data_IF_132639285456
#
_entry.id   IF_132639285456
#
_cell.length_a   1.000
_cell.length_b   1.000
_cell.length_c   1.000
_cell.angle_alpha   90.00
_cell.angle_beta   90.00
_cell.angle_gamma   90.00
#
_symmetry.space_group_name_H-M   'P 1'
#
loop_
_entity.id
_entity.type
_entity.pdbx_description
1 polymer ?
#
# COMPACT_ATOMS: atom_id res chain seq x y z
N UNK A 1 -21.32 -5.63 1.08
CA UNK A 1 -21.88 -5.17 0.29
C UNK A 1 -21.45 -6.23 -1.48
N UNK A 2 -22.78 -5.78 -2.11
CA UNK A 2 -22.61 -6.62 -3.27
C UNK A 2 -21.47 -5.62 -4.35
N UNK A 3 -20.11 -5.99 -4.12
CA UNK A 3 -19.12 -5.19 -5.39
C UNK A 3 -17.78 -6.34 -5.31
N UNK A 4 -17.61 -5.88 -6.96
CA UNK A 4 -16.80 -6.24 -7.21
C UNK A 4 -15.49 -5.68 -7.59
N UNK A 5 -14.38 -6.54 -7.35
CA UNK A 5 -12.87 -5.98 -8.03
C UNK A 5 -13.29 -6.22 -9.72
N UNK A 6 -12.95 -4.70 -10.23
CA UNK A 6 -13.13 -4.46 -11.53
C UNK A 6 -11.74 -4.18 -12.42
N UNK A 7 -10.85 -3.93 -12.05
CA UNK A 7 -9.51 -3.56 -12.12
C UNK A 7 -7.99 -2.74 -10.86
N UNK A 8 -7.35 -3.38 -11.00
CA UNK A 8 -6.17 -2.86 -9.93
C UNK A 8 -5.46 -1.19 -9.94
N UNK A 9 -5.65 -0.71 -9.16
CA UNK A 9 -5.33 0.54 -9.32
C UNK A 9 -3.88 1.01 -9.49
N UNK A 10 -2.90 0.41 -8.70
CA UNK A 10 -1.28 0.19 -8.53
C UNK A 10 -1.31 -0.50 -7.74
N UNK A 11 0.47 -1.19 -8.04
CA UNK A 11 1.02 -1.95 -7.40
C UNK A 11 2.09 -1.61 -6.16
N UNK A 12 2.84 -1.66 -5.69
CA UNK A 12 3.86 -1.28 -4.54
C UNK A 12 3.01 -0.17 -4.24
N UNK A 13 3.58 1.09 -3.75
CA UNK A 13 3.52 2.65 -3.60
C UNK A 13 3.03 2.48 -2.04
N UNK A 14 3.83 1.72 -1.33
CA UNK A 14 3.82 1.34 -0.25
C UNK A 14 5.37 1.34 1.13
N UNK A 15 5.23 1.87 2.38
CA UNK A 15 6.15 1.59 3.13
C UNK A 15 6.26 1.62 4.75
N UNK A 16 6.97 0.80 4.99
CA UNK A 16 7.01 0.95 6.19
C UNK A 16 8.35 1.86 7.03
N UNK A 17 7.79 3.41 7.39
CA UNK A 17 8.53 4.33 7.74
C UNK A 17 8.59 4.39 9.35
N UNK A 18 10.22 4.99 9.65
CA UNK A 18 10.30 4.87 11.17
C UNK A 18 10.72 6.01 10.89
N UNK A 19 11.21 6.28 12.25
CA UNK A 19 11.93 7.38 12.96
C UNK A 19 13.10 7.24 12.47
N UNK A 20 13.98 8.30 11.83
CA UNK A 20 15.32 8.31 11.78
C UNK A 20 16.64 7.20 12.03
N UNK A 21 15.94 7.57 14.02
CA UNK A 21 17.41 6.64 14.22
C UNK A 21 17.02 5.08 14.67
N UNK A 22 16.17 4.50 13.26
CA UNK A 22 15.73 3.38 13.51
C UNK A 22 16.45 2.66 12.06
N UNK A 23 17.59 2.06 12.38
CA UNK A 23 17.91 1.30 10.80
C UNK A 23 17.71 -0.37 11.07
N UNK A 24 17.35 -0.62 11.71
CA UNK A 24 16.58 -2.28 11.40
C UNK A 24 15.40 -2.61 11.98
N UNK A 25 14.43 -3.46 11.59
CA UNK A 25 13.10 -3.24 11.92
C UNK A 25 13.43 -4.23 13.43
N UNK A 26 14.04 -4.92 13.76
CA UNK A 26 14.41 -5.68 15.48
C UNK A 26 14.48 -4.24 16.22
N UNK A 27 14.74 -3.00 15.98
CA UNK A 27 14.58 -1.93 17.11
C UNK A 27 13.07 -1.18 16.84
N UNK A 28 12.12 -1.86 16.63
CA UNK A 28 10.95 -1.90 16.53
C UNK A 28 9.72 -2.45 17.90
N UNK A 29 10.62 -3.32 18.59
CA UNK A 29 10.61 -4.22 19.71
C UNK A 29 10.30 -3.21 20.99
N UNK A 30 9.16 -3.50 21.33
CA UNK A 30 8.83 -2.78 22.65
C UNK A 30 8.21 -1.13 22.30
N UNK A 31 8.02 -1.06 20.81
CA UNK A 31 7.39 0.34 20.15
C UNK A 31 6.15 0.12 19.95
N UNK A 32 5.56 1.51 19.33
CA UNK A 32 4.05 1.30 18.80
C UNK A 32 4.73 1.70 16.85
N UNK A 33 3.78 0.88 15.66
CA UNK A 33 3.64 1.37 14.85
C UNK A 33 1.92 0.90 13.95
N UNK A 34 1.90 2.26 13.63
CA UNK A 34 0.47 2.29 12.89
C UNK A 34 0.59 2.00 11.76
N UNK A 35 -1.00 1.26 11.60
CA UNK A 35 -1.30 1.11 10.42
C UNK A 35 -2.75 1.70 9.85
N UNK A 36 -2.75 1.73 8.85
CA UNK A 36 -4.34 2.65 8.16
C UNK A 36 -5.61 1.82 8.47
N UNK A 37 -5.68 0.70 8.94
CA UNK A 37 -6.69 -0.47 9.21
C UNK A 37 -6.41 -1.94 9.08
N UNK A 38 -7.22 -2.55 9.99
CA UNK A 38 -6.95 -3.81 10.25
C UNK A 38 -6.85 -4.84 9.25
N UNK A 39 -8.07 -4.73 8.00
CA UNK A 39 -7.82 -5.27 6.71
C UNK A 39 -7.14 -4.77 5.64
N UNK A 40 -6.26 -4.09 6.36
CA UNK A 40 -5.66 -2.92 5.00
C UNK A 40 -3.95 -4.63 4.75
N UNK A 41 -4.04 -3.84 3.59
CA UNK A 41 -2.46 -4.88 2.51
C UNK A 41 -1.56 -4.44 3.49
N UNK A 42 -1.56 -3.37 3.76
CA UNK A 42 -0.79 -2.75 4.92
C UNK A 42 -0.68 -3.50 6.08
N UNK A 43 -1.15 -4.17 6.80
CA UNK A 43 -1.48 -5.13 8.14
C UNK A 43 -0.53 -6.43 7.72
N UNK A 44 -1.42 -7.24 6.69
CA UNK A 44 -0.71 -8.03 6.45
C UNK A 44 0.64 -8.08 5.98
N UNK A 45 1.16 -6.93 4.84
CA UNK A 45 2.68 -7.27 4.99
C UNK A 45 3.68 -6.22 6.30
N UNK A 46 3.46 -5.33 6.94
CA UNK A 46 4.13 -5.47 8.24
C UNK A 46 3.80 -6.36 9.30
N UNK A 47 3.20 -7.62 9.18
CA UNK A 47 3.11 -8.44 10.42
C UNK A 47 4.15 -9.21 9.63
N UNK A 48 4.19 -9.88 8.32
CA UNK A 48 5.21 -10.54 7.99
C UNK A 48 6.60 -10.16 7.77
N UNK A 49 6.82 -8.76 7.36
CA UNK A 49 7.66 -8.08 8.25
C UNK A 49 8.50 -8.64 9.41
N UNK A 50 7.43 -8.33 10.62
CA UNK A 50 7.93 -8.50 11.89
C UNK A 50 8.08 -9.71 12.09
N UNK A 51 7.31 -11.04 12.00
CA UNK A 51 7.36 -12.62 11.97
C UNK A 51 8.79 -12.75 10.92
N UNK A 52 9.35 -12.35 10.06
CA UNK A 52 10.67 -12.68 9.27
C UNK A 52 11.87 -11.96 10.12
N UNK A 53 11.79 -10.74 11.08
CA UNK A 53 12.18 -10.27 12.28
C UNK A 53 12.37 -10.70 13.35
N UNK A 54 11.71 -12.12 13.73
CA UNK A 54 11.56 -12.04 15.28
C UNK A 54 10.40 -11.58 16.02
N UNK A 55 9.59 -10.53 15.44
CA UNK A 55 8.99 -10.10 15.93
C UNK A 55 7.93 -10.23 16.42
N UNK A 56 6.96 -10.38 17.20
CA UNK A 56 5.47 -10.54 17.78
C UNK A 56 4.25 -9.15 17.49
N UNK A 57 3.65 -9.30 16.35
CA UNK A 57 2.33 -8.00 15.90
C UNK A 57 1.91 -8.42 17.59
N UNK A 58 1.50 -7.39 18.32
CA UNK A 58 -0.13 -7.17 19.13
C UNK A 58 -1.14 -6.05 19.31
N UNK A 59 -1.68 -6.22 19.91
CA UNK A 59 -2.78 -4.84 20.08
C UNK A 59 -3.29 -4.77 21.48
N UNK A 60 -2.79 -4.02 22.20
CA UNK A 60 -2.74 -3.66 23.60
C UNK A 60 -3.07 -2.41 23.63
N UNK A 61 -3.81 -1.91 24.70
CA UNK A 61 -4.12 0.04 25.01
C UNK A 61 -2.86 0.46 25.18
N UNK A 62 -2.81 1.74 24.74
CA UNK A 62 -1.69 3.20 25.41
C UNK A 62 -1.26 2.65 26.19
N UNK A 63 0.11 2.86 26.52
CA UNK A 63 0.68 2.64 27.95
C UNK A 63 0.89 1.01 28.21
N UNK A 64 0.59 0.02 27.97
CA UNK A 64 0.41 -0.73 28.15
C UNK A 64 1.88 -1.78 27.95
N UNK A 65 2.71 -2.43 29.30
CA UNK A 65 3.55 -2.84 28.86
C UNK A 65 3.84 -3.86 27.76
N UNK A 66 5.05 -3.80 26.89
CA UNK A 66 5.12 -4.68 26.03
C UNK A 66 6.18 -5.54 26.44
N UNK A 67 5.89 -6.74 25.90
CA UNK A 67 6.73 -8.22 25.49
C UNK A 67 8.50 -7.85 24.99
N UNK A 68 9.34 -8.14 25.22
CA UNK A 68 11.05 -8.11 24.74
C UNK A 68 10.91 -8.17 23.07
N UNK A 69 9.75 -8.78 22.40
CA UNK A 69 9.49 -8.96 20.79
C UNK A 69 8.66 -8.40 20.69
N UNK A 70 7.30 -7.79 21.71
CA UNK A 70 6.10 -7.25 20.97
C UNK A 70 5.92 -6.04 20.22
N UNK A 71 5.41 -6.07 19.43
CA UNK A 71 5.40 -4.80 18.43
C UNK A 71 3.75 -4.54 18.37
N UNK A 72 3.93 -3.03 19.31
CA UNK A 72 2.19 -2.77 19.39
C UNK A 72 1.53 -2.29 18.12
N UNK A 73 0.51 -2.85 17.58
CA UNK A 73 0.05 -2.08 16.16
C UNK A 73 -1.61 -1.07 16.46
N UNK A 74 -0.99 -0.05 16.63
CA UNK A 74 -2.09 1.44 16.17
C UNK A 74 -2.93 1.34 15.08
N UNK A 75 -4.42 2.10 15.07
CA UNK A 75 -5.07 2.06 14.12
C UNK A 75 -4.70 3.86 13.84
N UNK A 76 -4.45 4.28 12.60
CA UNK A 76 -4.10 5.94 12.68
C UNK A 76 -4.54 6.21 11.63
N UNK A 77 -5.53 7.20 11.11
CA UNK A 77 -5.66 7.60 9.40
C UNK A 77 -4.09 8.20 8.85
N UNK A 78 -3.96 7.71 7.31
CA UNK A 78 -2.85 7.97 6.54
C UNK A 78 -2.40 9.26 6.77
N UNK A 79 -2.82 10.38 7.05
CA UNK A 79 -2.07 12.10 7.40
C UNK A 79 -2.15 12.72 8.82
N UNK A 80 -2.72 11.30 9.53
CA UNK A 80 -2.02 11.75 11.41
C UNK A 80 -0.97 10.81 11.27
N UNK A 81 -0.19 10.26 10.33
CA UNK A 81 0.99 9.41 11.08
C UNK A 81 2.73 9.92 10.82
N UNK A 82 2.64 10.78 9.59
CA UNK A 82 3.81 11.54 9.46
C UNK A 82 4.00 12.76 10.87
N UNK A 83 3.15 13.09 11.48
CA UNK A 83 3.13 14.28 12.49
C UNK A 83 3.25 13.19 13.81
N UNK A 84 2.33 12.36 13.83
CA UNK A 84 2.53 11.27 15.22
C UNK A 84 3.86 10.63 14.94
N UNK A 85 4.83 10.12 13.88
CA UNK A 85 6.33 9.83 14.06
C UNK A 85 7.11 11.08 14.30
N UNK A 86 6.94 12.45 13.90
CA UNK A 86 7.66 13.47 14.53
C UNK A 86 7.94 13.87 15.99
N UNK A 87 6.01 13.69 16.50
CA UNK A 87 6.13 13.68 17.73
C UNK A 87 6.38 12.49 18.54
N UNK A 88 6.97 11.16 17.98
CA UNK A 88 7.14 10.23 18.65
C UNK A 88 6.31 9.61 19.55
N UNK A 89 4.95 9.70 18.90
CA UNK A 89 3.73 8.94 19.96
C UNK A 89 4.01 7.90 19.20
N UNK A 90 4.35 7.25 18.18
CA UNK A 90 4.75 5.87 17.19
C UNK A 90 6.01 5.90 16.98
N UNK A 91 6.90 4.94 16.79
CA UNK A 91 8.36 4.72 16.21
C UNK A 91 8.26 4.75 14.86
N UNK A 92 6.94 4.10 14.11
CA UNK A 92 6.80 4.46 12.46
C UNK A 92 5.68 3.69 12.51
N UNK A 93 5.27 3.05 10.91
CA UNK A 93 3.98 3.34 10.22
C UNK A 93 4.07 2.80 8.95
N UNK A 94 3.14 1.85 8.62
CA UNK A 94 3.17 1.40 7.33
C UNK A 94 2.02 2.06 6.71
N UNK A 95 1.87 2.71 5.28
CA UNK A 95 0.91 2.96 4.48
C UNK A 95 1.35 3.45 2.89
N UNK A 96 -0.01 3.55 2.40
CA UNK A 96 0.40 3.81 0.70
C UNK A 96 0.99 5.50 0.83
N UNK A 97 1.99 5.92 -0.69
CA UNK A 97 2.25 7.02 -0.79
C UNK A 97 1.19 8.09 -1.10
N UNK A 98 1.21 9.25 -0.38
CA UNK A 98 2.47 9.76 -0.74
C UNK A 98 3.41 10.23 0.86
N UNK A 99 2.77 9.38 2.09
CA UNK A 99 2.82 9.80 3.23
C UNK A 99 4.12 9.54 3.93
N UNK A 100 4.89 8.43 3.06
CA UNK A 100 5.86 8.25 3.41
C UNK A 100 7.44 8.76 3.02
N UNK A 101 6.90 9.41 1.23
CA UNK A 101 7.80 10.09 0.79
C UNK A 101 7.68 11.79 1.67
N UNK A 102 6.64 12.11 1.87
CA UNK A 102 6.08 13.36 2.78
C UNK A 102 7.45 13.91 4.32
N UNK A 103 6.88 12.05 5.16
CA UNK A 103 7.99 11.87 5.98
C UNK A 103 9.27 12.20 5.75
N UNK A 104 9.91 11.49 4.52
CA UNK A 104 11.64 11.76 4.25
C UNK A 104 12.17 13.18 3.96
N UNK A 105 10.74 13.65 3.26
CA UNK A 105 11.07 15.35 2.54
C UNK A 105 11.08 16.15 4.10
N UNK A 106 10.26 15.86 4.94
CA UNK A 106 10.13 16.49 6.11
C UNK A 106 11.09 16.22 6.97
N UNK A 107 12.31 15.45 7.14
CA UNK A 107 13.18 14.66 7.59
C UNK A 107 12.98 13.98 8.59
N UNK A 108 11.80 13.69 8.65
CA UNK A 108 10.93 13.34 10.36
C UNK A 108 10.85 11.57 10.38
N UNK A 109 10.96 10.76 8.95
CA UNK A 109 11.26 9.70 9.13
C UNK A 109 12.17 8.87 7.94
N UNK A 110 12.20 8.30 7.73
CA UNK A 110 12.85 7.19 6.84
C UNK A 110 12.22 5.92 6.21
N UNK A 111 12.47 5.67 5.04
CA UNK A 111 11.70 4.02 4.35
C UNK A 111 12.95 3.40 5.11
N UNK A 112 12.12 2.09 5.87
CA UNK A 112 12.96 1.03 6.66
C UNK A 112 12.80 -0.03 5.39
N UNK A 113 11.62 -0.24 4.65
CA UNK A 113 11.43 -1.64 4.22
C UNK A 113 10.25 -0.87 3.19
N UNK A 114 10.51 -1.12 1.41
CA UNK A 114 9.11 -0.91 0.57
C UNK A 114 8.55 -2.30 0.74
N UNK A 115 6.95 -2.13 0.20
CA UNK A 115 6.04 -3.38 0.82
C UNK A 115 5.98 -3.86 -1.10
N UNK A 116 6.49 -3.35 -2.04
CA UNK A 116 7.09 -4.42 -2.85
C UNK A 116 7.95 -4.92 -3.09
N UNK A 117 9.23 -4.83 -2.35
CA UNK A 117 9.72 -5.52 -1.89
C UNK A 117 10.01 -6.86 -1.11
N UNK A 118 8.91 -6.52 0.06
CA UNK A 118 8.53 -7.89 0.44
C UNK A 118 7.25 -8.82 0.07
N UNK A 119 6.80 -7.85 -0.71
CA UNK A 119 5.27 -8.73 -1.65
C UNK A 119 5.59 -8.18 -2.64
N UNK A 120 5.94 -9.10 -3.86
CA UNK A 120 6.60 -8.46 -5.16
C UNK A 120 5.07 -8.23 -6.31
N UNK A 121 5.12 -7.00 -6.60
CA UNK A 121 3.66 -6.59 -7.67
C UNK A 121 2.45 -7.04 -6.50
N UNK A 122 2.43 -6.60 -5.85
CA UNK A 122 0.81 -6.65 -4.46
C UNK A 122 0.17 -5.53 -4.85
N UNK A 123 -1.03 -6.07 -5.28
CA UNK A 123 -1.96 -4.71 -5.20
C UNK A 123 -1.86 -4.10 -3.76
N UNK A 124 -2.04 -2.59 -3.91
CA UNK A 124 -1.76 -1.73 -2.79
C UNK A 124 -3.13 -0.78 -2.72
N UNK A 125 -3.78 -0.90 -3.85
CA UNK A 125 -5.20 -0.29 -4.22
C UNK A 125 -5.91 -0.99 -5.53
N UNK A 126 -7.45 -1.08 -5.40
CA UNK A 126 -8.12 -1.46 -6.12
C UNK A 126 -9.57 -0.58 -6.58
N UNK A 127 -9.95 -0.94 -7.80
CA UNK A 127 -11.07 -0.40 -8.44
C UNK A 127 -12.20 -1.24 -7.92
N UNK A 128 -13.07 -0.61 -6.87
CA UNK A 128 -14.34 -1.49 -6.82
C UNK A 128 -15.64 -1.11 -7.30
N UNK A 129 -16.56 -1.54 -7.96
CA UNK A 129 -17.92 -1.32 -8.42
C UNK A 129 -18.97 -1.75 -8.37
N UNK A 130 -20.17 -1.70 -8.24
CA UNK A 130 -21.37 -2.00 -7.06
C UNK A 130 -21.72 -2.91 -8.71
N UNK A 131 -22.45 -4.08 -7.97
CA UNK A 131 -22.63 -5.19 -8.79
C UNK A 131 -23.71 -4.84 -9.76
N UNK A 132 -24.87 -3.92 -8.91
CA UNK A 132 -25.90 -3.61 -10.05
C UNK A 132 -25.41 -2.63 -11.03
N UNK A 133 -24.30 -1.61 -10.81
CA UNK A 133 -23.64 -0.69 -11.94
C UNK A 133 -23.15 -1.62 -12.81
N UNK A 134 -22.58 -2.67 -12.73
CA UNK A 134 -21.56 -4.00 -14.04
C UNK A 134 -22.94 -4.48 -14.42
N UNK A 135 -24.36 -5.43 -13.99
CA UNK A 135 -24.88 -5.59 -14.58
C UNK A 135 -26.11 -4.84 -15.41
N UNK A 136 -26.65 -3.36 -15.22
CA UNK A 136 -27.70 -2.86 -15.48
C UNK A 136 -26.98 -1.59 -16.23
N UNK A 137 -25.71 -1.34 -16.17
CA UNK A 137 -25.21 -0.07 -16.69
C UNK A 137 -23.71 -0.61 -17.26
N UNK A 138 -23.71 -1.29 -17.92
CA UNK A 138 -22.45 -1.95 -18.39
C UNK A 138 -21.56 -1.08 -19.21
N UNK A 139 -22.14 -0.31 -20.14
CA UNK A 139 -21.49 0.68 -21.37
C UNK A 139 -20.52 1.87 -19.88
N UNK A 140 -21.36 2.33 -18.81
CA UNK A 140 -20.97 3.24 -18.41
C UNK A 140 -20.04 2.81 -17.50
N UNK A 141 -20.19 1.25 -16.84
CA UNK A 141 -19.34 0.71 -16.32
C UNK A 141 -17.69 0.21 -16.89
N UNK A 142 -17.73 0.09 -18.30
CA UNK A 142 -16.73 0.37 -19.37
C UNK A 142 -16.08 1.69 -19.63
N UNK A 143 -16.65 2.50 -19.59
CA UNK A 143 -16.36 4.14 -19.78
C UNK A 143 -15.62 3.98 -18.84
N UNK A 144 -15.70 3.95 -17.15
CA UNK A 144 -15.10 4.34 -16.18
C UNK A 144 -13.56 3.21 -16.16
N UNK A 145 -14.06 2.11 -16.29
CA UNK A 145 -12.53 1.29 -16.23
C UNK A 145 -11.81 1.51 -17.11
N UNK A 146 -12.25 2.41 -18.94
CA UNK A 146 -11.24 2.49 -19.75
C UNK A 146 -10.49 4.25 -19.43
N UNK A 147 -10.98 4.57 -18.68
CA UNK A 147 -10.78 6.16 -18.20
C UNK A 147 -9.50 5.63 -17.41
N UNK A 148 -9.82 4.85 -16.48
CA UNK A 148 -8.90 4.76 -15.47
C UNK A 148 -7.67 3.89 -16.13
N UNK A 149 -7.92 2.95 -16.50
CA UNK A 149 -6.63 2.26 -17.51
C UNK A 149 -5.96 3.29 -18.14
N UNK A 150 -6.64 3.68 -19.03
CA UNK A 150 -5.95 5.11 -19.93
C UNK A 150 -5.24 6.17 -19.36
N UNK A 151 -5.66 5.87 -17.83
CA UNK A 151 -4.66 7.15 -17.00
C UNK A 151 -3.88 6.38 -16.28
N UNK A 152 -4.01 4.94 -15.95
CA UNK A 152 -2.80 4.22 -15.70
C UNK A 152 -1.41 4.32 -16.52
N UNK A 153 -1.94 4.21 -18.30
CA UNK A 153 -0.61 3.55 -18.85
C UNK A 153 0.27 5.15 -19.20
N UNK A 154 -0.81 6.19 -19.29
CA UNK A 154 -0.61 7.56 -19.19
C UNK A 154 0.66 7.58 -18.46
N UNK A 155 0.44 7.50 -17.29
CA UNK A 155 0.77 7.95 -15.57
C UNK A 155 2.07 7.27 -15.56
N UNK A 156 2.58 6.15 -16.41
CA UNK A 156 3.54 5.19 -16.83
C UNK A 156 4.45 5.90 -17.21
N UNK A 157 4.41 6.56 -18.10
CA UNK A 157 4.87 7.03 -19.15
C UNK A 157 5.07 8.23 -19.20
N UNK A 158 4.27 9.29 -18.55
CA UNK A 158 5.02 10.64 -18.17
C UNK A 158 4.62 11.27 -16.57
N UNK A 159 5.52 10.14 -15.95
CA UNK A 159 5.15 10.05 -14.35
C UNK A 159 5.98 11.56 -13.76
N UNK A 160 6.86 12.13 -13.88
CA UNK A 160 7.16 13.43 -13.80
C UNK A 160 5.77 14.56 -14.21
N UNK A 161 5.26 14.59 -15.00
CA UNK A 161 4.21 15.14 -15.79
C UNK A 161 2.96 15.27 -15.07
N UNK A 162 3.03 13.68 -14.29
CA UNK A 162 1.51 13.68 -13.44
C UNK A 162 1.82 13.59 -11.95
N UNK A 163 3.03 14.15 -11.43
CA UNK A 163 3.31 14.34 -10.11
C UNK A 163 2.95 15.84 -10.19
N UNK A 164 3.38 16.93 -11.34
CA UNK A 164 3.60 17.92 -11.39
C UNK A 164 1.84 18.44 -11.46
N UNK A 165 1.27 17.62 -12.53
CA UNK A 165 -0.44 17.93 -12.54
C UNK A 165 -1.06 17.40 -10.94
N UNK A 166 -0.52 16.48 -10.35
CA UNK A 166 -1.67 16.01 -8.87
C UNK A 166 -1.23 16.50 -7.83
N UNK A 167 -0.20 17.54 -8.17
CA UNK A 167 0.55 18.55 -7.00
C UNK A 167 -0.65 19.80 -6.42
N UNK A 168 -0.21 20.16 -5.60
CA UNK A 168 -0.75 21.47 -4.79
C UNK A 168 -0.46 22.28 -5.53
N UNK A 169 0.35 22.47 -6.03
CA UNK A 169 1.17 23.44 -7.29
C UNK A 169 0.50 22.84 -8.73
N UNK A 170 -0.05 21.92 -9.23
CA UNK A 170 -0.84 21.82 -10.62
C UNK A 170 -2.18 22.50 -10.57
N UNK A 171 -2.56 22.88 -12.42
CA UNK A 171 -3.57 23.73 -12.23
C UNK A 171 -4.97 23.42 -11.22
N UNK A 172 -5.14 21.94 -11.35
CA UNK A 172 -6.42 21.53 -10.64
C UNK A 172 -6.21 21.15 -8.90
N UNK A 173 -5.19 21.73 -8.37
CA UNK A 173 -4.40 20.94 -6.76
C UNK A 173 -5.60 19.94 -6.98
N UNK A 174 -4.98 18.71 -6.83
CA UNK A 174 -5.79 17.58 -7.04
C UNK A 174 -4.89 17.09 -5.46
N UNK A 175 -4.14 17.25 -4.98
CA UNK A 175 -3.90 16.85 -3.72
C UNK A 175 -3.00 17.58 -3.09
N UNK A 176 -2.52 18.10 -1.89
CA UNK A 176 -1.94 19.46 -0.90
C UNK A 176 -0.94 18.62 -1.27
N UNK A 177 0.00 18.17 -1.63
CA UNK A 177 1.05 17.41 -1.77
C UNK A 177 2.13 18.23 -2.80
N UNK A 178 3.12 19.09 -2.10
CA UNK A 178 4.41 19.44 -2.94
C UNK A 178 4.93 18.50 -4.46
N UNK A 179 5.03 19.07 -5.30
CA UNK A 179 5.72 19.02 -6.17
C UNK A 179 6.91 17.38 -5.74
N UNK A 180 8.08 17.90 -5.18
CA UNK A 180 9.10 17.36 -4.90
C UNK A 180 8.75 15.96 -4.26
N UNK A 181 7.28 15.95 -2.97
CA UNK A 181 6.84 15.07 -2.18
C UNK A 181 6.53 13.43 -3.72
N UNK A 182 5.46 14.30 -4.42
CA UNK A 182 5.31 13.21 -5.89
C UNK A 182 6.16 12.96 -6.70
N UNK A 183 6.95 13.71 -6.75
CA UNK A 183 8.18 13.44 -7.97
C UNK A 183 8.88 12.09 -7.28
N UNK A 184 9.51 12.67 -5.79
CA UNK A 184 10.10 11.16 -4.96
C UNK A 184 8.90 9.94 -5.37
N UNK A 185 8.07 9.88 -5.38
CA UNK A 185 7.21 8.57 -5.40
C UNK A 185 7.01 7.76 -7.01
N UNK A 186 6.83 9.10 -7.56
CA UNK A 186 6.52 8.55 -9.39
C UNK A 186 7.67 8.56 -10.24
N UNK A 187 8.42 9.33 -10.39
CA UNK A 187 9.84 9.50 -10.72
C UNK A 187 11.10 10.12 -9.74
N UNK A 188 11.26 8.88 -8.78
CA UNK A 188 12.39 9.22 -8.17
C UNK A 188 13.78 9.28 -8.60
N UNK A 189 14.51 10.20 -8.66
CA UNK A 189 15.85 10.20 -8.85
C UNK A 189 16.68 9.06 -8.64
N UNK A 190 17.59 8.19 -9.44
CA UNK A 190 19.09 7.38 -8.98
C UNK A 190 19.46 7.37 -8.37
N UNK A 191 19.66 8.46 -7.31
CA UNK A 191 20.50 9.05 -6.20
C UNK A 191 18.88 8.10 -4.98
N UNK A 192 18.50 8.27 -5.00
CA UNK A 192 17.25 7.84 -3.99
C UNK A 192 17.18 5.99 -3.91
N UNK A 193 17.45 5.76 -5.40
CA UNK A 193 17.23 4.19 -5.33
C UNK A 193 18.65 3.42 -4.56
N UNK A 194 19.63 4.37 -5.04
CA UNK A 194 21.01 3.53 -4.91
C UNK A 194 20.96 4.10 -3.04
N UNK A 195 20.56 4.50 -2.48
CA UNK A 195 20.54 5.01 -0.97
C UNK A 195 19.25 4.11 -0.17
N UNK A 196 18.40 4.06 -1.11
CA UNK A 196 17.58 2.95 -0.58
C UNK A 196 17.62 1.35 -0.65
N UNK A 197 19.01 1.01 -0.88
CA UNK A 197 19.86 -0.17 -1.68
C UNK A 197 20.95 -0.38 -0.70
N UNK A 198 21.75 0.82 -0.29
CA UNK A 198 22.88 1.11 0.83
C UNK A 198 22.17 1.03 2.39
N UNK A 199 20.76 1.66 2.30
CA UNK A 199 20.02 1.59 3.44
C UNK A 199 19.27 -0.16 3.93
N UNK A 200 19.01 -0.57 2.93
CA UNK A 200 18.29 -2.01 3.18
C UNK A 200 17.05 -1.72 3.09
N UNK A 201 16.60 -0.43 2.49
CA UNK A 201 15.21 -0.72 2.17
C UNK A 201 14.32 -1.20 0.88
N UNK A 202 14.73 -1.28 0.17
CA UNK A 202 15.02 -2.67 -0.95
C UNK A 202 16.34 -3.57 -0.72
N UNK A 203 16.03 -4.69 -0.67
CA UNK A 203 17.01 -6.04 -0.12
C UNK A 203 17.02 -6.91 -1.39
N UNK A 204 16.01 -7.01 -2.31
CA UNK A 204 15.95 -8.02 -3.48
C UNK A 204 16.46 -7.15 -4.80
N UNK A 205 17.62 -7.66 -5.34
CA UNK A 205 17.74 -6.52 -6.01
C UNK A 205 17.26 -6.88 -7.15
N UNK A 206 16.19 -7.55 -8.04
CA UNK A 206 15.20 -8.27 -8.94
C UNK A 206 14.14 -7.05 -8.72
N UNK A 207 13.61 -6.57 -7.17
CA UNK A 207 12.70 -5.69 -7.30
C UNK A 207 12.76 -4.13 -8.16
N UNK A 208 11.57 -4.11 -9.16
CA UNK A 208 11.58 -3.52 -9.70
C UNK A 208 12.04 -2.10 -9.73
N UNK A 209 12.25 -1.11 -10.27
CA UNK A 209 12.80 -0.20 -9.81
C UNK A 209 11.65 1.32 -9.46
N UNK A 210 10.54 0.69 -10.08
CA UNK A 210 9.45 1.63 -9.44
C UNK A 210 8.64 1.97 -8.04
N UNK A 211 9.13 2.79 -7.57
CA UNK A 211 8.50 3.15 -6.08
C UNK A 211 6.95 2.55 -5.76
N UNK A 212 5.77 2.87 -6.94
CA UNK A 212 5.12 2.12 -6.96
C UNK A 212 4.81 2.08 -8.46
N UNK A 213 4.03 1.09 -9.37
CA UNK A 213 3.43 1.15 -10.84
C UNK A 213 1.96 1.06 -10.83
N UNK A 214 1.66 1.01 -12.58
CA UNK A 214 0.58 0.96 -12.64
C UNK A 214 0.07 -0.25 -13.35
N UNK A 215 -0.32 -1.29 -12.59
CA UNK A 215 -0.92 -2.47 -13.27
C UNK A 215 -2.40 -2.64 -13.41
N UNK A 216 -3.19 -2.36 -14.61
CA UNK A 216 -4.51 -2.69 -14.32
C UNK A 216 -5.42 -4.29 -13.96
N UNK A 217 -4.63 -5.48 -14.71
CA UNK A 217 -5.48 -6.78 -14.55
C UNK A 217 -5.03 -7.18 -12.98
N UNK A 218 -6.28 -7.83 -12.26
CA UNK A 218 -6.59 -7.72 -11.03
C UNK A 218 -6.36 -9.40 -11.09
N UNK A 219 -4.72 -9.89 -10.73
CA UNK A 219 -4.71 -11.64 -11.06
C UNK A 219 -5.31 -12.08 -10.33
N UNK A 220 -5.92 -12.77 -10.71
CA UNK A 220 -6.86 -14.04 -9.26
C UNK A 220 -5.72 -14.49 -7.83
N UNK A 221 -4.52 -15.01 -8.75
CA UNK A 221 -3.48 -15.90 -7.37
C UNK A 221 -3.24 -14.81 -6.35
N UNK A 222 -3.35 -13.52 -6.52
CA UNK A 222 -3.03 -12.61 -5.72
C UNK A 222 -4.57 -12.81 -5.09
N UNK A 223 -5.65 -12.63 -5.26
CA UNK A 223 -6.70 -12.59 -4.27
C UNK A 223 -6.57 -13.89 -3.78
N UNK A 224 -6.25 -14.98 -4.46
CA UNK A 224 -5.79 -16.30 -3.78
C UNK A 224 -5.19 -16.46 -1.93
N UNK A 225 -3.68 -15.50 -2.61
CA UNK A 225 -2.88 -15.36 -1.74
C UNK A 225 -2.71 -14.94 -0.46
N UNK A 226 -4.33 -13.48 -0.87
CA UNK A 226 -4.30 -12.43 0.00
C UNK A 226 -5.44 -13.04 0.83
N UNK A 227 -6.36 -13.89 0.54
CA UNK A 227 -7.22 -14.41 1.86
C UNK A 227 -6.20 -15.65 2.53
N UNK A 228 -5.25 -16.48 2.26
CA UNK A 228 -4.54 -17.02 3.17
C UNK A 228 -3.60 -16.21 3.96
N UNK A 229 -3.16 -15.32 3.73
CA UNK A 229 -2.36 -14.42 4.48
C UNK A 229 -3.17 -13.50 5.52
N UNK A 230 -4.34 -13.33 5.19
CA UNK A 230 -5.48 -12.72 5.90
C UNK A 230 -5.69 -13.47 6.87
N UNK A 231 -6.15 -14.78 7.19
CA UNK A 231 -5.73 -16.21 8.21
C UNK A 231 -4.95 -16.08 9.32
N UNK A 232 -3.76 -15.55 8.64
CA UNK A 232 -2.85 -15.38 9.71
C UNK A 232 -2.27 -14.01 10.10
N UNK A 233 -3.26 -13.02 9.72
CA UNK A 233 -3.08 -11.57 10.05
C UNK A 233 -3.31 -11.68 11.54
N UNK A 234 -3.01 -10.45 12.58
CA UNK A 234 -3.71 -9.98 13.42
C UNK A 234 -5.03 -8.76 12.75
N UNK A 235 -5.77 -9.36 13.47
CA UNK A 235 -7.04 -8.28 13.10
C UNK A 235 -7.90 -8.22 14.58
N UNK A 236 -8.32 -7.10 15.13
CA UNK A 236 -8.86 -6.84 15.81
C UNK A 236 -10.60 -6.68 15.33
N UNK A 237 -11.66 -6.96 16.36
CA UNK A 237 -12.69 -7.04 15.89
C UNK A 237 -13.09 -8.84 15.46
N UNK A 238 -14.34 -8.61 14.57
CA UNK A 238 -14.73 -10.08 14.01
C UNK A 238 -14.15 -10.79 12.94
N UNK A 239 -13.39 -11.66 12.85
CA UNK A 239 -12.52 -12.14 11.82
C UNK A 239 -12.78 -13.34 11.18
N UNK A 240 -13.88 -13.99 12.04
CA UNK A 240 -14.63 -15.33 12.16
C UNK A 240 -15.54 -15.95 10.80
N UNK A 241 -15.88 -15.23 9.92
CA UNK A 241 -15.61 -15.16 8.67
C UNK A 241 -14.96 -15.59 7.22
N UNK A 242 -13.52 -15.41 7.81
CA UNK A 242 -12.25 -15.85 7.56
C UNK A 242 -11.75 -17.39 7.34
N UNK A 243 -12.35 -17.98 8.49
CA UNK A 243 -11.73 -19.37 8.32
C UNK A 243 -12.98 -19.86 7.60
N UNK A 244 -14.25 -19.36 7.02
CA UNK A 244 -14.91 -20.64 6.00
C UNK A 244 -14.50 -19.91 4.31
N UNK A 245 -13.60 -19.19 4.62
CA UNK A 245 -13.47 -18.43 2.85
C UNK A 245 -12.75 -19.33 2.47
N UNK A 246 -13.09 -19.97 0.48
CA UNK A 246 -12.09 -20.85 0.24
C UNK A 246 -11.36 -19.82 -0.60
N UNK A 247 -9.95 -19.93 -0.91
CA UNK A 247 -9.45 -18.83 -1.66
C UNK A 247 -9.41 -19.11 -3.34
N UNK A 248 -9.61 -20.03 -3.71
CA UNK A 248 -9.73 -19.90 -5.15
C UNK A 248 -11.44 -19.46 -5.58
N UNK A 249 -12.55 -19.97 -4.37
CA UNK A 249 -13.78 -19.41 -4.63
C UNK A 249 -13.72 -17.99 -4.34
N UNK A 250 -13.49 -17.35 -3.68
CA UNK A 250 -12.84 -16.33 -3.05
C UNK A 250 -12.60 -15.05 -4.41
N UNK A 251 -11.27 -15.79 -5.23
CA UNK A 251 -10.87 -14.86 -6.14
C UNK A 251 -11.71 -15.52 -7.67
N UNK A 252 -12.67 -15.59 -7.61
CA UNK A 252 -13.34 -16.10 -8.57
C UNK A 252 -15.04 -15.38 -8.16
N UNK A 253 -15.41 -15.08 -7.13
CA UNK A 253 -16.75 -14.74 -6.74
C UNK A 253 -16.22 -12.89 -6.34
N UNK A 254 -15.15 -12.63 -6.26
CA UNK A 254 -14.53 -11.25 -5.91
C UNK A 254 -14.40 -10.11 -7.34
N UNK A 255 -13.94 -10.97 -8.14
CA UNK A 255 -13.28 -10.51 -9.26
C UNK A 255 -14.14 -10.03 -10.78
N UNK A 256 -14.29 -9.67 -11.45
CA UNK A 256 -14.86 -9.28 -12.61
C UNK A 256 -13.83 -8.75 -13.53
N UNK A 257 -13.52 -9.58 -14.27
CA UNK A 257 -11.82 -9.10 -15.00
C UNK A 257 -12.51 -8.23 -16.94
N UNK A 258 -13.80 -8.66 -16.92
CA UNK A 258 -14.53 -8.46 -18.20
C UNK A 258 -13.66 -7.29 -18.61
N UNK A 259 -14.31 -6.01 -17.92
CA UNK A 259 -14.19 -4.67 -18.11
C UNK A 259 -12.39 -4.27 -18.58
N UNK A 260 -11.56 -4.66 -17.47
CA UNK A 260 -10.30 -4.56 -17.91
C UNK A 260 -9.69 -5.28 -18.60
N UNK A 261 -10.27 -6.20 -18.91
CA UNK A 261 -9.75 -7.16 -20.43
C UNK A 261 -9.94 -6.44 -21.54
N UNK A 262 -10.92 -5.64 -21.71
CA UNK A 262 -11.52 -4.28 -22.83
C UNK A 262 -10.85 -3.68 -23.18
N UNK A 263 -10.72 -2.60 -21.94
CA UNK A 263 -9.55 -1.83 -21.60
C UNK A 263 -8.59 -1.99 -22.23
N UNK A 264 -7.76 -3.05 -21.70
CA UNK A 264 -6.65 -2.88 -22.34
C UNK A 264 -6.11 -3.68 -23.70
N UNK A 265 -7.12 -3.99 -24.36
CA UNK A 265 -6.68 -4.88 -25.75
C UNK A 265 -7.68 -3.15 -26.43
N UNK A 266 -7.95 -1.74 -25.81
CA UNK A 266 -8.51 -1.01 -26.56
C UNK A 266 -7.48 -0.04 -26.57
N UNK A 267 -5.93 0.04 -26.11
CA UNK A 267 -5.30 1.12 -25.63
C UNK A 267 -3.95 0.47 -26.13
#
# INVERSE_FOLDING_TARGET
>A
VPAKVVAWNHVGGSGLTVAPGITEVKQLAGQSVAIPFWYSIHNVVVQQLFRDNGLVPVSKAAGSALGANEVNLVVLPPSDMPPALASKRIAGYIVAEPFNALAEELKVGRVQRFTGDVWRNHACCVVFMHEHDLDNRPEWSQKVVNAIVKAQLWTRDHRAEAAQLLSKDGANRYTPHAPQVLNRVLAPAAADREAYLASGAIQHSHWDEQRIDFQPYPFPSYTEELVKRLKDTLIEGDKGFLAGLDPAHTAKDLVDDRFVRNAIASV
#
